data_IF_168578583660
#
_entry.id   IF_168578583660
#
_cell.length_a   1.000
_cell.length_b   1.000
_cell.length_c   1.000
_cell.angle_alpha   90.00
_cell.angle_beta   90.00
_cell.angle_gamma   90.00
#
_symmetry.space_group_name_H-M   'P 1'
#
loop_
_entity.id
_entity.type
_entity.pdbx_description
1 polymer ?
#
# COMPACT_ATOMS: atom_id res chain seq x y z
N UNK A 1 -2.97 -2.00 -9.03
CA UNK A 1 -3.77 -2.93 -8.83
C UNK A 1 -5.16 -2.23 -9.06
N UNK A 2 -6.20 -2.60 -9.15
CA UNK A 2 -7.91 -1.38 -9.60
C UNK A 2 -8.06 -1.21 -8.69
N UNK A 3 -8.53 0.20 -8.42
CA UNK A 3 -9.48 1.01 -7.42
C UNK A 3 -10.31 -0.39 -6.75
N UNK A 4 -11.13 -1.05 -7.31
CA UNK A 4 -11.79 -2.17 -6.31
C UNK A 4 -10.50 -3.25 -5.80
N UNK A 5 -9.65 -3.39 -6.17
CA UNK A 5 -9.10 -4.21 -5.80
C UNK A 5 -8.90 -3.79 -4.31
N UNK A 6 -8.25 -2.40 -4.69
CA UNK A 6 -7.38 -1.84 -3.58
C UNK A 6 -8.72 -1.63 -2.81
N UNK A 7 -9.47 -0.72 -2.84
CA UNK A 7 -10.53 -0.99 -1.85
C UNK A 7 -11.34 -2.18 -1.40
N UNK A 8 -10.68 -3.45 -1.50
CA UNK A 8 -11.45 -4.34 -1.10
C UNK A 8 -10.37 -5.47 0.01
N UNK A 9 -9.21 -4.22 0.01
CA UNK A 9 -8.27 -4.66 0.63
C UNK A 9 -8.44 -4.29 2.58
N UNK A 10 -8.34 -5.16 3.13
CA UNK A 10 -8.35 -5.12 4.36
C UNK A 10 -7.06 -4.29 4.94
N UNK A 11 -7.42 -3.36 6.11
CA UNK A 11 -6.47 -2.92 6.99
C UNK A 11 -5.16 -4.01 7.51
N UNK A 12 -4.04 -3.60 7.39
CA UNK A 12 -2.89 -4.30 7.86
C UNK A 12 -2.53 -4.92 6.91
N UNK A 13 -3.10 -4.99 5.83
CA UNK A 13 -2.59 -6.03 4.08
C UNK A 13 -1.49 -5.15 3.80
N UNK A 14 -0.30 -5.49 3.54
CA UNK A 14 0.84 -5.43 2.98
C UNK A 14 0.60 -5.17 1.40
N UNK A 15 1.24 -4.35 0.95
CA UNK A 15 1.54 -4.22 -0.75
C UNK A 15 2.24 -3.14 -1.09
N UNK A 16 3.19 -3.18 -1.94
CA UNK A 16 4.28 -2.93 -3.01
C UNK A 16 3.99 -1.21 -3.35
N UNK A 17 4.23 -0.31 -3.19
CA UNK A 17 3.75 1.16 -3.14
C UNK A 17 4.95 2.07 -4.06
N UNK A 18 4.42 2.18 -5.26
CA UNK A 18 5.17 3.07 -6.56
C UNK A 18 4.93 4.49 -6.21
N UNK A 19 4.47 5.39 -5.59
CA UNK A 19 3.96 6.81 -6.61
C UNK A 19 4.96 7.15 -7.66
N UNK A 20 4.50 7.92 -8.71
CA UNK A 20 4.71 8.58 -9.78
C UNK A 20 6.36 9.20 -9.56
N UNK A 21 6.50 9.90 -8.39
CA UNK A 21 7.96 10.30 -7.92
C UNK A 21 8.56 9.60 -7.17
N UNK A 22 8.65 8.24 -7.54
CA UNK A 22 9.55 7.64 -6.61
C UNK A 22 9.82 6.25 -8.14
N UNK A 23 11.59 5.67 -8.08
CA UNK A 23 12.03 5.35 -9.38
C UNK A 23 11.80 3.78 -8.75
N UNK A 24 11.59 3.42 -7.69
CA UNK A 24 11.67 1.81 -7.41
C UNK A 24 10.12 1.79 -6.10
N UNK A 25 9.72 0.47 -6.22
CA UNK A 25 8.71 0.21 -5.41
C UNK A 25 9.08 -0.36 -3.60
N UNK A 26 8.39 -0.17 -3.02
CA UNK A 26 8.23 0.07 -1.77
C UNK A 26 7.39 -0.91 -0.69
N UNK A 27 7.86 -1.57 0.12
CA UNK A 27 6.92 -2.32 1.08
C UNK A 27 5.90 -0.93 2.07
N UNK A 28 4.50 -1.11 2.00
CA UNK A 28 3.96 -0.22 2.32
C UNK A 28 2.29 -1.15 2.89
N UNK A 29 1.75 -0.58 3.89
CA UNK A 29 0.89 -1.43 4.83
C UNK A 29 -0.59 -0.27 4.69
N UNK A 30 -1.65 -1.36 4.09
CA UNK A 30 -2.69 -0.23 4.02
C UNK A 30 -3.22 -0.17 5.75
N UNK A 31 -3.91 1.15 5.26
CA UNK A 31 -4.34 1.74 7.07
C UNK A 31 -5.54 2.90 6.60
N UNK A 32 -6.50 2.74 7.97
CA UNK A 32 -7.04 3.99 7.57
C UNK A 32 -6.83 4.95 9.06
N UNK A 33 -6.78 5.91 8.12
CA UNK A 33 -6.71 7.32 9.83
C UNK A 33 -7.35 8.27 9.88
N UNK A 34 -7.95 8.30 10.92
CA UNK A 34 -9.03 9.79 11.05
C UNK A 34 -10.26 9.30 9.81
N UNK A 35 -10.92 7.98 9.59
CA UNK A 35 -11.68 8.08 8.47
C UNK A 35 -10.83 7.96 6.62
N UNK A 36 -9.60 8.02 6.78
CA UNK A 36 -8.71 8.43 5.25
C UNK A 36 -8.13 7.10 5.34
N UNK A 37 -8.45 6.78 4.20
CA UNK A 37 -7.47 5.57 3.53
C UNK A 37 -6.19 5.79 2.81
N UNK A 38 -5.44 4.62 2.99
CA UNK A 38 -3.79 5.15 2.41
C UNK A 38 -3.31 4.17 2.67
N UNK A 39 -1.58 4.62 2.80
CA UNK A 39 -0.58 3.83 2.64
C UNK A 39 0.51 4.43 3.83
N UNK A 40 0.79 3.17 4.65
CA UNK A 40 1.85 3.94 5.43
C UNK A 40 2.87 3.11 5.25
N UNK A 41 4.39 3.65 4.46
CA UNK A 41 5.52 3.47 4.38
C UNK A 41 6.17 3.59 5.34
N UNK A 42 7.86 3.52 5.24
CA UNK A 42 8.83 3.61 5.87
C UNK A 42 9.68 4.27 4.36
N UNK A 43 9.69 5.29 4.08
CA UNK A 43 10.69 5.60 3.11
C UNK A 43 12.00 5.47 3.66
N UNK A 44 12.99 5.19 2.45
CA UNK A 44 14.33 5.39 2.69
C UNK A 44 15.27 4.12 3.64
N UNK A 45 14.15 3.59 4.45
CA UNK A 45 14.66 2.78 5.92
C UNK A 45 15.53 3.86 6.86
N UNK A 46 14.84 4.68 7.08
CA UNK A 46 15.35 6.41 7.92
C UNK A 46 14.93 5.74 9.05
N UNK A 47 14.09 5.06 9.46
CA UNK A 47 13.41 4.97 10.36
C UNK A 47 12.26 5.27 10.56
N UNK A 48 11.33 6.33 9.90
CA UNK A 48 10.49 7.18 10.23
C UNK A 48 9.25 6.15 9.08
N UNK A 49 8.33 6.09 9.76
CA UNK A 49 7.15 6.10 8.84
C UNK A 49 6.30 7.39 8.38
N UNK A 50 5.61 7.15 7.03
CA UNK A 50 5.24 8.27 6.31
C UNK A 50 3.80 7.82 6.10
N UNK A 51 2.52 8.35 5.98
CA UNK A 51 0.96 7.64 5.94
C UNK A 51 1.04 8.63 4.64
N UNK A 52 0.31 7.81 3.53
CA UNK A 52 0.35 8.73 2.48
C UNK A 52 -1.62 8.70 1.73
N UNK A 53 -1.69 9.22 2.06
CA UNK A 53 -3.70 8.73 1.89
C UNK A 53 -3.94 9.05 0.67
N UNK A 54 -4.77 8.31 0.55
CA UNK A 54 -5.56 8.29 -0.86
C UNK A 54 -6.80 9.26 -1.84
N UNK A 55 -7.34 10.00 -0.61
CA UNK A 55 -7.91 11.25 -0.92
C UNK A 55 -7.67 12.14 -1.88
N UNK A 56 -8.30 12.20 -2.60
CA UNK A 56 -7.80 13.13 -4.37
C UNK A 56 -7.06 13.03 -5.00
N UNK A 57 -6.72 11.23 -4.81
CA UNK A 57 -5.98 10.93 -5.80
C UNK A 57 -6.64 9.18 -6.04
N UNK A 58 -8.14 8.61 -5.97
CA UNK A 58 -8.57 7.67 -5.53
C UNK A 58 -8.31 6.51 -6.62
N UNK A 59 -8.51 6.86 -8.17
CA UNK A 59 -8.24 6.30 -9.16
C UNK A 59 -6.17 5.34 -9.11
N UNK A 60 -5.61 7.22 -9.12
CA UNK A 60 -4.31 7.05 -9.06
C UNK A 60 -3.50 5.90 -8.18
N UNK A 61 -4.38 6.23 -7.30
CA UNK A 61 -3.47 5.34 -5.91
C UNK A 61 -3.69 4.50 -6.09
N UNK A 62 -4.64 4.01 -6.49
CA UNK A 62 -4.67 2.50 -6.18
C UNK A 62 -3.54 1.49 -7.88
N UNK A 63 -3.66 2.74 -9.06
CA UNK A 63 -2.53 1.66 -10.12
C UNK A 63 -1.02 2.04 -9.12
N UNK A 64 -0.46 2.79 -8.38
CA UNK A 64 0.49 2.74 -7.57
C UNK A 64 0.63 1.73 -6.51
N UNK A 65 -0.31 0.74 -6.22
CA UNK A 65 -0.30 -0.71 -5.26
C UNK A 65 -0.23 -1.51 -6.25
N UNK A 66 0.74 -2.43 -6.05
CA UNK A 66 0.56 -3.82 -6.26
C UNK A 66 0.28 -5.11 -4.80
N UNK A 67 -0.34 -6.08 -5.58
CA UNK A 67 -0.45 -7.20 -4.18
C UNK A 67 0.93 -7.57 -4.29
N UNK A 68 1.24 -7.67 -2.70
CA UNK A 68 2.62 -8.69 -2.57
C UNK A 68 1.91 -10.29 -2.88
N UNK A 69 2.78 -10.81 -3.70
CA UNK A 69 2.32 -12.09 -3.70
C UNK A 69 4.09 -12.85 -3.37
N UNK A 70 3.75 -13.45 -2.23
CA UNK A 70 4.61 -14.56 -1.68
C UNK A 70 5.48 -15.60 -2.69
N UNK A 71 6.43 -16.21 -2.55
CA UNK A 71 7.32 -16.30 -3.25
C UNK A 71 6.64 -18.15 -3.39
N UNK A 72 7.03 -18.75 -4.56
CA UNK A 72 5.73 -20.02 -4.62
C UNK A 72 4.77 -19.88 -5.17
N UNK A 73 3.92 -18.85 -4.80
CA UNK A 73 2.51 -18.64 -6.10
C UNK A 73 1.38 -18.69 -4.53
N UNK A 74 1.86 -19.17 -3.25
CA UNK A 74 1.05 -19.35 -2.53
C UNK A 74 0.55 -17.75 -2.24
N UNK A 75 -0.77 -17.31 -2.28
CA UNK A 75 -1.40 -16.25 -1.82
C UNK A 75 -1.05 -16.21 0.11
N UNK A 76 -0.26 -15.81 0.71
CA UNK A 76 -0.26 -15.88 1.81
C UNK A 76 -0.91 -14.25 2.30
N UNK A 77 -1.54 -13.88 2.97
CA UNK A 77 -2.35 -12.95 3.87
C UNK A 77 -1.37 -12.54 4.37
N UNK A 78 -0.10 -11.78 4.25
CA UNK A 78 0.74 -10.97 5.02
C UNK A 78 0.21 -9.90 5.76
N UNK A 79 -0.36 -9.92 6.48
CA UNK A 79 -1.08 -8.65 7.62
C UNK A 79 0.16 -8.44 8.95
N UNK A 80 0.71 -7.21 8.58
CA UNK A 80 1.17 -6.91 9.73
C UNK A 80 0.30 -5.90 10.78
N UNK A 81 -0.02 -6.31 11.59
CA UNK A 81 -0.65 -5.61 13.17
C UNK A 81 -0.30 -5.17 13.83
#
# INVERSE_FOLDING_TARGET
MTRRQFDSLEDGVMVWFRPPYLAYRMPGVIRTIAGKRGVWVNFFGDGQCHYVPQKGREEKFASWCEPVIPFGGVLLAMRIR
#
